data_IF_292258307178
#
_entry.id   IF_292258307178
#
_cell.length_a   1.000
_cell.length_b   1.000
_cell.length_c   1.000
_cell.angle_alpha   90.00
_cell.angle_beta   90.00
_cell.angle_gamma   90.00
#
_symmetry.space_group_name_H-M   'P 1'
#
loop_
_entity.id
_entity.type
_entity.pdbx_description
1 polymer ?
#
# COMPACT_ATOMS: atom_id res chain seq x y z
N UNK A 1 9.93 8.37 -7.01
CA UNK A 1 9.71 7.11 -6.91
C UNK A 1 10.15 6.62 -5.29
N UNK A 2 8.90 6.48 -4.22
CA UNK A 2 9.66 6.71 -2.89
C UNK A 2 10.13 5.04 -2.78
N UNK A 3 10.58 5.68 -1.56
CA UNK A 3 11.73 4.54 -1.30
C UNK A 3 10.79 2.85 -0.61
N UNK A 4 11.00 2.05 -0.58
CA UNK A 4 10.78 0.59 -0.69
C UNK A 4 9.59 0.42 -1.72
N UNK A 5 9.31 1.20 -2.61
CA UNK A 5 7.93 0.51 -3.31
C UNK A 5 8.46 -1.08 -3.87
N UNK A 6 9.29 -1.12 -4.58
CA UNK A 6 9.99 -2.80 -4.54
C UNK A 6 9.10 -3.72 -3.70
N UNK A 7 9.08 -3.55 -2.79
CA UNK A 7 8.89 -4.60 -1.21
C UNK A 7 7.36 -4.96 -1.84
N UNK A 8 6.56 -3.66 -1.83
CA UNK A 8 5.15 -3.21 -2.32
C UNK A 8 4.79 -3.57 -3.59
N UNK A 9 5.46 -3.66 -4.19
CA UNK A 9 5.21 -4.31 -5.58
C UNK A 9 5.08 -5.86 -5.63
N UNK A 10 6.54 -6.47 -4.90
CA UNK A 10 6.76 -7.97 -5.06
C UNK A 10 4.99 -8.22 -4.06
N UNK A 11 4.97 -7.83 -3.64
CA UNK A 11 3.33 -8.51 -2.39
C UNK A 11 2.51 -7.99 -3.34
N UNK A 12 2.05 -7.01 -3.74
CA UNK A 12 0.73 -6.38 -4.70
C UNK A 12 0.79 -7.43 -6.16
N UNK A 13 1.63 -7.40 -6.50
CA UNK A 13 1.29 -8.30 -7.57
C UNK A 13 1.57 -9.99 -7.85
N UNK A 14 1.88 -10.50 -6.34
CA UNK A 14 1.19 -11.58 -6.03
C UNK A 14 -0.11 -11.72 -5.26
N UNK A 15 -1.04 -10.93 -5.30
CA UNK A 15 -2.45 -11.22 -5.03
C UNK A 15 -3.28 -11.07 -5.91
N UNK A 16 -4.31 -11.98 -5.91
CA UNK A 16 -5.17 -12.52 -7.15
C UNK A 16 -6.09 -11.12 -6.86
N UNK A 17 -6.68 -10.92 -7.64
CA UNK A 17 -7.82 -9.49 -8.15
C UNK A 17 -8.27 -8.85 -7.24
N UNK A 18 -9.11 -9.90 -6.80
CA UNK A 18 -10.01 -9.98 -5.71
C UNK A 18 -9.65 -9.35 -4.08
N UNK A 19 -8.08 -10.60 -3.91
CA UNK A 19 -7.51 -9.78 -2.85
C UNK A 19 -7.28 -8.71 -2.54
N UNK A 20 -7.23 -7.81 -3.65
CA UNK A 20 -6.52 -6.29 -3.82
C UNK A 20 -7.87 -5.38 -3.49
N UNK A 21 -9.21 -6.20 -2.88
CA UNK A 21 -9.71 -4.99 -3.11
C UNK A 21 -9.88 -5.13 -1.51
N UNK A 22 -9.34 -5.86 -0.85
CA UNK A 22 -9.89 -6.35 0.78
C UNK A 22 -8.73 -5.05 1.47
N UNK A 23 -9.69 -4.49 2.78
CA UNK A 23 -8.73 -3.48 3.26
C UNK A 23 -7.48 -3.97 3.93
N UNK A 24 -6.35 -3.00 3.82
CA UNK A 24 -5.06 -3.69 4.71
C UNK A 24 -4.66 -2.80 5.65
N UNK A 25 -4.63 -1.87 6.24
CA UNK A 25 -4.81 -0.62 7.23
C UNK A 25 -5.57 0.06 7.01
N UNK A 26 -5.44 1.16 8.31
CA UNK A 26 -6.32 2.43 8.26
C UNK A 26 -5.24 3.46 8.81
N UNK A 27 -6.02 4.50 7.73
CA UNK A 27 -5.07 5.87 8.00
C UNK A 27 -5.80 6.79 8.02
N UNK A 28 -5.66 7.61 8.58
CA UNK A 28 -6.64 9.09 9.23
C UNK A 28 -8.13 8.53 9.49
N UNK A 29 -8.63 7.08 9.81
CA UNK A 29 -9.90 6.86 10.03
C UNK A 29 -10.69 6.42 8.31
N UNK A 30 -9.50 6.01 7.30
CA UNK A 30 -9.83 5.81 6.41
C UNK A 30 -9.47 4.28 6.23
N UNK A 31 -10.44 3.24 5.86
CA UNK A 31 -9.51 1.85 5.20
C UNK A 31 -9.07 2.34 3.93
N UNK A 32 -7.88 1.70 3.97
CA UNK A 32 -6.75 1.85 2.66
C UNK A 32 -6.70 0.22 2.24
N UNK A 33 -6.87 0.03 1.13
CA UNK A 33 -7.06 -1.55 0.01
C UNK A 33 -5.65 -1.19 -0.51
N UNK A 34 -5.23 -2.57 -1.10
CA UNK A 34 -3.62 -2.51 -1.91
C UNK A 34 -3.99 -2.09 -3.27
N UNK A 35 -5.01 -1.87 -3.63
CA UNK A 35 -5.72 -0.30 -5.44
C UNK A 35 -5.63 0.22 -5.00
N UNK A 36 -6.01 1.42 -3.51
CA UNK A 36 -5.92 2.50 -3.30
C UNK A 36 -4.66 2.67 -2.90
N UNK A 37 -3.71 1.87 -2.29
CA UNK A 37 -2.51 1.88 -1.91
C UNK A 37 -1.40 2.46 -3.36
N UNK A 38 -1.22 1.29 -4.06
CA UNK A 38 -1.04 1.00 -5.12
C UNK A 38 -0.94 2.47 -6.17
N UNK A 39 -2.29 3.42 -6.20
CA UNK A 39 -2.44 4.75 -6.90
C UNK A 39 -1.71 5.55 -5.90
N UNK A 40 -1.91 5.59 -4.92
CA UNK A 40 -1.45 7.01 -3.87
C UNK A 40 0.61 6.44 -3.84
N UNK A 41 0.73 5.44 -4.29
CA UNK A 41 2.14 5.44 -4.30
C UNK A 41 2.52 5.84 -5.98
N UNK A 42 1.71 4.83 -6.75
CA UNK A 42 2.37 5.50 -8.33
C UNK A 42 2.48 7.35 -8.46
N UNK A 43 1.37 7.41 -7.61
CA UNK A 43 0.83 9.37 -7.52
C UNK A 43 2.49 9.75 -7.05
N UNK A 44 2.76 9.16 -6.09
CA UNK A 44 4.02 9.86 -4.85
C UNK A 44 3.33 10.93 -4.04
N UNK A 45 2.07 10.44 -3.55
CA UNK A 45 1.31 11.24 -2.76
C UNK A 45 2.06 11.80 -1.65
N UNK A 46 1.74 12.38 -0.27
CA UNK A 46 2.31 12.02 1.33
C UNK A 46 1.66 11.17 1.61
N UNK A 47 0.16 10.62 1.21
CA UNK A 47 -0.40 9.17 2.20
C UNK A 47 0.27 8.39 1.26
N UNK A 48 0.32 8.05 0.39
CA UNK A 48 1.29 7.18 -0.49
C UNK A 48 2.36 7.29 0.34
N UNK A 49 3.35 8.01 1.02
CA UNK A 49 4.40 7.89 1.94
C UNK A 49 4.26 7.20 3.36
N UNK A 50 2.87 7.51 3.65
CA UNK A 50 2.29 7.23 5.35
C UNK A 50 2.40 5.58 4.82
N UNK A 51 1.44 5.77 3.91
CA UNK A 51 0.68 4.14 3.43
C UNK A 51 2.38 2.79 3.56
N UNK A 52 3.10 3.54 2.62
CA UNK A 52 4.84 2.40 3.15
C UNK A 52 5.01 2.85 4.50
N UNK A 53 5.52 3.53 4.87
CA UNK A 53 5.92 3.49 5.99
C UNK A 53 4.75 2.80 7.11
N UNK A 54 4.09 2.63 6.74
CA UNK A 54 2.74 2.02 8.24
C UNK A 54 2.71 0.35 7.57
N UNK A 55 2.59 0.07 6.28
CA UNK A 55 2.93 -1.18 5.45
C UNK A 55 4.14 -1.87 6.51
N UNK A 56 5.34 -1.54 6.38
CA UNK A 56 6.68 -2.00 6.68
C UNK A 56 6.64 -1.50 7.94
N UNK A 57 6.28 -0.65 8.89
CA UNK A 57 6.67 -0.79 10.10
C UNK A 57 5.72 -1.73 10.68
N UNK A 58 4.64 -2.41 9.96
CA UNK A 58 3.49 -3.88 10.43
C UNK A 58 3.98 -4.86 9.99
N UNK A 59 5.36 -4.73 9.43
CA UNK A 59 6.24 -6.15 8.57
C UNK A 59 4.71 -6.85 7.31
N UNK A 60 4.00 -5.94 7.03
CA UNK A 60 3.11 -6.32 6.01
C UNK A 60 4.06 -6.53 4.66
N UNK A 61 4.90 -5.80 4.14
CA UNK A 61 5.40 -5.83 3.13
C UNK A 61 7.16 -5.54 3.28
#
# INVERSE_FOLDING_TARGET
MLKHTDRFYKVYTGLPLEERKIPIVIIEDMPINWNLAREEIDNNTERGEKILKTLIELEII
#
